data_IF_656425724385
#
_entry.id   IF_656425724385
#
_cell.length_a   1.000
_cell.length_b   1.000
_cell.length_c   1.000
_cell.angle_alpha   90.00
_cell.angle_beta   90.00
_cell.angle_gamma   90.00
#
_symmetry.space_group_name_H-M   'P 1'
#
loop_
_entity.id
_entity.type
_entity.pdbx_description
1 polymer ?
#
# COMPACT_ATOMS: atom_id res chain seq x y z
N UNK A 1 -0.11 -1.00 17.51
CA UNK A 1 1.34 -1.94 17.13
C UNK A 1 1.27 -3.38 16.53
N UNK A 2 1.83 -2.47 15.19
CA UNK A 2 1.95 -3.75 13.51
C UNK A 2 2.97 -4.94 14.02
N UNK A 3 2.08 -6.35 14.44
CA UNK A 3 2.30 -7.14 14.82
C UNK A 3 3.50 -7.49 14.10
N UNK A 4 4.93 -7.91 14.73
CA UNK A 4 6.23 -8.31 14.64
C UNK A 4 6.62 -9.38 13.45
N UNK A 5 5.33 -9.96 13.06
CA UNK A 5 5.86 -10.87 12.11
C UNK A 5 5.51 -10.35 10.46
N UNK A 6 5.18 -9.18 10.19
CA UNK A 6 4.92 -9.00 8.80
C UNK A 6 6.81 -8.29 8.58
N UNK A 7 7.07 -8.12 9.67
CA UNK A 7 8.65 -7.55 9.42
C UNK A 7 9.60 -8.72 8.69
N UNK A 8 9.32 -10.13 9.31
CA UNK A 8 9.85 -10.73 9.36
C UNK A 8 9.26 -11.70 8.31
N UNK A 9 7.97 -11.78 7.89
CA UNK A 9 7.40 -12.46 6.67
C UNK A 9 7.99 -11.42 5.24
N UNK A 10 8.24 -10.54 5.33
CA UNK A 10 8.47 -8.83 4.08
C UNK A 10 9.75 -8.33 4.72
N UNK A 11 10.93 -9.02 4.32
CA UNK A 11 12.59 -8.13 4.59
C UNK A 11 12.52 -7.03 3.54
N UNK A 12 12.21 -7.30 2.60
CA UNK A 12 12.40 -6.01 1.60
C UNK A 12 12.04 -4.84 1.82
N UNK A 13 10.12 -5.54 1.83
CA UNK A 13 9.50 -4.11 2.31
C UNK A 13 9.69 -3.35 3.73
N UNK A 14 10.25 -4.09 4.32
CA UNK A 14 10.86 -3.72 5.95
C UNK A 14 12.36 -2.37 5.99
N UNK A 15 12.58 -2.63 4.60
CA UNK A 15 13.81 -1.93 4.64
C UNK A 15 13.44 -0.53 3.25
N UNK A 16 12.32 -0.18 2.87
CA UNK A 16 12.05 1.02 1.94
C UNK A 16 11.55 2.11 3.11
N UNK A 17 12.05 2.88 2.92
CA UNK A 17 11.88 4.54 3.70
C UNK A 17 10.67 5.40 2.69
N UNK A 18 10.30 5.88 3.61
CA UNK A 18 9.49 7.40 3.20
C UNK A 18 10.54 8.13 2.06
N UNK A 19 11.73 8.46 2.22
CA UNK A 19 12.34 9.37 2.06
C UNK A 19 12.97 8.82 0.64
N UNK A 20 13.64 7.38 0.31
CA UNK A 20 13.48 6.40 -1.08
C UNK A 20 12.13 6.41 -1.71
N UNK A 21 11.42 6.43 -1.86
CA UNK A 21 9.70 6.66 -2.06
C UNK A 21 9.93 7.65 -2.81
N UNK A 22 10.04 9.21 -1.74
CA UNK A 22 9.75 10.84 -1.94
C UNK A 22 10.84 11.13 -3.54
N UNK A 23 12.10 10.50 -3.11
CA UNK A 23 13.17 10.57 -3.87
C UNK A 23 13.05 9.90 -5.50
N UNK A 24 12.52 8.57 -5.39
CA UNK A 24 12.34 8.23 -6.26
C UNK A 24 12.08 6.57 -6.08
N UNK A 25 10.66 6.36 -6.39
CA UNK A 25 9.94 5.11 -6.12
C UNK A 25 10.16 3.89 -6.84
N UNK A 26 11.23 4.73 -8.46
CA UNK A 26 11.21 2.95 -9.36
C UNK A 26 12.02 2.27 -9.19
N UNK A 27 13.21 2.82 -8.26
CA UNK A 27 14.23 1.15 -7.87
C UNK A 27 13.84 0.06 -6.92
N UNK A 28 12.78 1.15 -5.98
CA UNK A 28 12.28 0.53 -5.08
C UNK A 28 10.99 -0.49 -5.35
N UNK A 29 10.17 0.03 -6.40
CA UNK A 29 8.78 -1.11 -6.70
C UNK A 29 10.07 -1.48 -7.28
N UNK A 30 10.64 -1.81 -8.50
CA UNK A 30 11.61 -2.87 -9.41
C UNK A 30 11.85 -4.22 -8.34
N UNK A 31 12.56 -3.73 -7.07
CA UNK A 31 13.21 -4.87 -6.34
C UNK A 31 12.09 -5.64 -6.26
N UNK A 32 10.68 -4.69 -5.24
CA UNK A 32 9.56 -5.17 -4.76
C UNK A 32 9.37 -6.49 -5.55
N UNK A 33 8.73 -5.51 -7.25
CA UNK A 33 7.86 -6.39 -8.56
C UNK A 33 8.63 -7.77 -8.55
N UNK A 34 9.97 -7.93 -8.52
CA UNK A 34 10.73 -9.25 -8.06
C UNK A 34 10.83 -10.71 -7.48
N UNK A 35 10.50 -9.51 -6.40
CA UNK A 35 10.77 -10.48 -4.80
C UNK A 35 9.67 -10.47 -3.92
N UNK A 36 8.78 -9.78 -3.73
CA UNK A 36 8.15 -9.15 -2.67
C UNK A 36 7.19 -8.33 -3.50
N UNK A 37 6.38 -8.82 -4.68
CA UNK A 37 5.23 -8.34 -5.35
C UNK A 37 3.73 -7.45 -4.44
N UNK A 38 3.63 -8.03 -3.63
CA UNK A 38 2.90 -7.37 -2.64
C UNK A 38 4.06 -7.43 -1.41
N UNK A 39 3.89 -6.34 -0.68
CA UNK A 39 4.76 -6.23 0.54
C UNK A 39 4.25 -5.48 2.11
N UNK A 40 4.39 -5.63 2.93
CA UNK A 40 3.99 -4.95 4.07
C UNK A 40 5.63 -3.24 4.06
N UNK A 41 4.92 -2.46 4.22
CA UNK A 41 5.86 -1.23 4.29
C UNK A 41 5.64 -0.79 5.46
N UNK A 42 6.69 -0.87 6.78
CA UNK A 42 6.14 -0.48 8.09
C UNK A 42 6.42 0.93 7.78
N UNK A 43 7.33 2.22 6.90
CA UNK A 43 7.00 3.53 6.78
C UNK A 43 5.62 4.14 6.07
N UNK A 44 5.00 3.22 5.69
CA UNK A 44 3.51 3.61 4.97
C UNK A 44 2.60 2.67 6.14
N UNK A 45 2.87 2.24 7.25
CA UNK A 45 1.74 1.09 7.78
C UNK A 45 0.80 0.93 6.75
N UNK A 46 1.01 -0.19 5.84
CA UNK A 46 0.28 -0.25 4.77
C UNK A 46 1.00 -1.16 3.98
N UNK A 47 0.05 -1.92 3.15
CA UNK A 47 0.60 -3.14 2.22
C UNK A 47 0.78 -2.13 0.98
N UNK A 48 2.14 -2.64 0.01
CA UNK A 48 2.41 -1.91 -1.09
C UNK A 48 2.21 -3.38 -2.35
N UNK A 49 0.95 -2.78 -3.22
CA UNK A 49 1.30 -3.89 -4.28
C UNK A 49 1.84 -3.37 -5.63
N UNK A 50 3.19 -3.72 -6.21
CA UNK A 50 3.64 -3.45 -7.28
C UNK A 50 3.77 -4.33 -8.72
N UNK A 51 3.01 -5.51 -8.79
CA UNK A 51 2.71 -6.66 -9.81
C UNK A 51 1.74 -6.14 -10.00
N UNK A 52 1.68 -5.56 -11.89
CA UNK A 52 0.50 -5.29 -12.48
C UNK A 52 -0.69 -6.19 -12.59
N UNK A 53 -1.04 -7.53 -12.78
CA UNK A 53 -1.74 -8.36 -12.70
C UNK A 53 -2.86 -8.36 -11.13
N UNK A 54 -1.92 -8.48 -10.30
CA UNK A 54 -2.43 -8.36 -8.78
C UNK A 54 -2.97 -6.68 -8.62
N UNK A 55 -2.29 -6.00 -8.86
CA UNK A 55 -2.87 -4.10 -8.46
C UNK A 55 -4.01 -4.24 -9.35
N UNK A 56 -4.14 -4.78 -11.09
CA UNK A 56 -5.67 -4.98 -11.59
C UNK A 56 -6.51 -5.41 -11.03
N UNK A 57 -6.00 -7.16 -9.81
CA UNK A 57 -7.07 -7.64 -9.54
C UNK A 57 -7.60 -6.78 -8.45
N UNK A 58 -6.86 -6.09 -7.84
CA UNK A 58 -7.45 -5.43 -6.58
C UNK A 58 -8.08 -4.31 -6.78
N UNK A 59 -8.07 -3.66 -7.70
CA UNK A 59 -8.87 -2.33 -8.30
C UNK A 59 -10.26 -2.79 -8.93
N UNK A 60 -10.13 -4.13 -8.94
CA UNK A 60 -11.21 -4.68 -9.51
C UNK A 60 -12.14 -5.13 -8.50
N UNK A 61 -11.63 -5.43 -7.33
CA UNK A 61 -12.44 -6.05 -6.34
C UNK A 61 -12.83 -5.25 -5.18
N UNK A 62 -13.88 -3.77 -5.51
CA UNK A 62 -14.10 -2.86 -4.42
C UNK A 62 -14.81 -3.53 -3.39
N UNK A 63 -15.74 -4.95 -3.77
CA UNK A 63 -16.51 -5.37 -2.64
C UNK A 63 -15.31 -6.30 -1.54
N UNK A 64 -13.84 -6.16 -1.81
CA UNK A 64 -12.91 -7.03 -1.33
C UNK A 64 -11.76 -5.34 -0.69
N UNK A 65 -11.33 -4.61 -1.41
CA UNK A 65 -10.55 -4.07 -1.08
C UNK A 65 -11.43 -2.45 -1.71
N UNK A 66 -12.19 -2.29 -0.22
CA UNK A 66 -12.74 -0.45 -0.45
C UNK A 66 -11.92 0.76 -0.04
N UNK A 67 -12.29 1.69 -0.73
CA UNK A 67 -11.39 2.88 -0.15
C UNK A 67 -11.89 3.00 1.03
N UNK A 68 -13.36 2.66 1.75
CA UNK A 68 -13.52 3.23 2.65
C UNK A 68 -12.76 2.86 4.49
N UNK A 69 -11.83 3.88 4.23
CA UNK A 69 -10.28 3.65 5.40
C UNK A 69 -10.62 4.37 6.40
N UNK A 70 -11.12 4.48 7.83
CA UNK A 70 -10.75 5.65 8.44
C UNK A 70 -9.59 6.63 8.52
N UNK A 71 -8.70 6.47 7.67
CA UNK A 71 -7.63 6.64 8.59
C UNK A 71 -7.30 7.79 6.71
N UNK A 72 -8.15 8.10 5.49
CA UNK A 72 -8.50 8.70 4.42
C UNK A 72 -8.97 10.25 4.73
N UNK A 73 -7.79 10.79 4.90
CA UNK A 73 -7.50 12.39 5.06
C UNK A 73 -8.66 13.45 4.60
N UNK A 74 -9.17 12.83 3.41
CA UNK A 74 -9.91 13.86 2.56
C UNK A 74 -11.27 13.72 3.34
N UNK A 75 -11.74 12.12 3.25
CA UNK A 75 -13.18 11.78 4.04
C UNK A 75 -13.00 12.20 5.37
N UNK A 76 -12.04 12.63 6.37
CA UNK A 76 -11.57 12.91 7.57
C UNK A 76 -12.17 14.78 7.74
N UNK A 77 -11.57 15.12 6.38
CA UNK A 77 -11.48 16.67 6.74
C UNK A 77 -12.66 17.40 5.95
N UNK A 78 -13.35 16.46 4.94
CA UNK A 78 -14.51 16.91 3.67
C UNK A 78 -15.63 16.39 3.61
N UNK A 79 -15.58 15.25 4.96
CA UNK A 79 -16.58 14.29 4.61
C UNK A 79 -16.99 13.25 3.83
N UNK A 80 -18.00 13.01 3.72
CA UNK A 80 -17.82 11.48 2.97
C UNK A 80 -18.21 11.96 1.42
N UNK A 81 -17.53 11.27 0.42
CA UNK A 81 -17.46 12.14 -0.87
C UNK A 81 -17.50 10.39 -1.92
N UNK A 82 -17.52 10.87 -3.20
CA UNK A 82 -17.46 9.75 -4.54
C UNK A 82 -15.74 9.64 -4.02
N UNK A 83 -14.91 10.07 -3.61
CA UNK A 83 -13.37 9.85 -3.35
C UNK A 83 -13.59 8.63 -2.14
N UNK A 84 -14.39 8.93 -1.05
CA UNK A 84 -14.09 8.24 0.23
C UNK A 84 -15.66 7.10 -0.37
N UNK A 85 -16.15 6.84 -0.48
CA UNK A 85 -17.14 5.92 -0.89
C UNK A 85 -17.25 5.14 -1.90
N UNK A 86 -17.06 5.90 -3.27
CA UNK A 86 -17.00 4.72 -4.63
C UNK A 86 -15.80 4.46 -5.10
N UNK A 87 -15.19 3.12 -4.51
CA UNK A 87 -14.37 2.43 -4.59
C UNK A 87 -14.04 1.17 -3.91
#
# INVERSE_FOLDING_TARGET
MVPDRHRRDFPLGATITLAELDTDPHPAHARLREREPVSWLPSLDGWLVTRHDLALAAMRDATTFTVDDPRFSTGQVIGPSMLSLDG
#
